data_IF_657464267213
#
_entry.id   IF_657464267213
#
_cell.length_a   1.000
_cell.length_b   1.000
_cell.length_c   1.000
_cell.angle_alpha   90.00
_cell.angle_beta   90.00
_cell.angle_gamma   90.00
#
_symmetry.space_group_name_H-M   'P 1'
#
loop_
_entity.id
_entity.type
_entity.pdbx_description
1 polymer ?
#
# COMPACT_ATOMS: atom_id res chain seq x y z
N UNK A 1 -65.53 18.00 21.88
CA UNK A 1 -64.58 17.40 23.00
C UNK A 1 -63.62 16.82 22.34
N UNK A 2 -62.76 17.44 23.05
CA UNK A 2 -61.69 16.99 22.94
C UNK A 2 -60.89 15.92 24.26
N UNK A 3 -59.54 15.30 24.42
CA UNK A 3 -58.30 14.98 23.82
C UNK A 3 -57.68 13.65 24.05
N UNK A 4 -57.07 13.24 23.64
CA UNK A 4 -55.58 12.43 24.82
C UNK A 4 -55.64 10.80 24.02
N UNK A 5 -54.40 9.95 23.37
CA UNK A 5 -53.08 10.80 23.55
C UNK A 5 -52.45 9.71 22.51
N UNK A 6 -51.50 10.28 22.18
CA UNK A 6 -50.65 9.42 21.42
C UNK A 6 -49.51 8.88 22.36
N UNK A 7 -48.84 7.90 22.67
CA UNK A 7 -47.13 7.03 22.89
C UNK A 7 -46.81 6.73 22.09
N UNK A 8 -45.10 7.48 21.59
CA UNK A 8 -44.00 6.88 21.34
C UNK A 8 -43.26 5.94 21.91
N UNK A 9 -41.64 5.93 22.05
CA UNK A 9 -41.32 5.03 21.67
C UNK A 9 -40.54 4.47 23.12
N UNK A 10 -39.87 3.49 23.08
CA UNK A 10 -38.21 2.50 23.78
C UNK A 10 -38.95 1.49 24.85
N UNK A 11 -38.20 0.99 24.73
CA UNK A 11 -37.50 0.06 25.65
C UNK A 11 -37.14 -1.40 25.36
N UNK A 12 -35.87 -1.29 25.71
CA UNK A 12 -35.04 -2.59 25.30
C UNK A 12 -34.86 -3.80 26.79
N UNK A 13 -35.25 -4.75 25.84
CA UNK A 13 -35.25 -5.68 27.04
C UNK A 13 -34.17 -5.81 28.30
N UNK A 14 -34.09 -5.36 29.62
CA UNK A 14 -32.99 -5.86 30.60
C UNK A 14 -32.84 -7.41 30.03
N UNK A 15 -31.69 -7.33 30.68
CA UNK A 15 -31.03 -9.28 30.84
C UNK A 15 -31.14 -8.89 32.50
N UNK A 16 -32.03 -10.09 32.83
CA UNK A 16 -32.26 -10.59 34.03
C UNK A 16 -31.14 -11.79 34.09
N UNK A 17 -29.90 -11.64 35.13
CA UNK A 17 -28.98 -12.56 35.28
C UNK A 17 -30.17 -13.53 36.17
N UNK A 18 -30.04 -15.16 35.92
CA UNK A 18 -30.11 -16.27 36.94
C UNK A 18 -29.76 -16.30 38.05
N UNK A 19 -30.33 -16.27 39.11
CA UNK A 19 -29.43 -15.82 40.56
C UNK A 19 -30.07 -17.71 41.14
N UNK A 20 -29.13 -18.64 40.94
CA UNK A 20 -28.88 -19.83 41.03
C UNK A 20 -29.43 -20.13 42.15
N UNK A 21 -30.49 -21.12 42.43
CA UNK A 21 -31.56 -21.51 44.19
C UNK A 21 -31.00 -22.65 44.03
N UNK A 22 -29.89 -23.20 44.77
CA UNK A 22 -29.63 -24.26 45.81
C UNK A 22 -30.96 -24.82 46.16
N UNK A 23 -31.76 -25.83 45.42
CA UNK A 23 -32.88 -26.59 46.70
C UNK A 23 -32.20 -27.76 47.45
N UNK A 24 -32.62 -27.50 48.86
CA UNK A 24 -32.30 -28.78 49.57
C UNK A 24 -33.43 -29.64 49.84
N UNK A 25 -33.38 -30.93 49.86
CA UNK A 25 -34.80 -31.96 50.07
C UNK A 25 -35.04 -31.89 51.53
N UNK A 26 -36.15 -32.58 52.02
CA UNK A 26 -37.11 -32.32 53.37
C UNK A 26 -36.19 -32.56 54.12
N UNK A 27 -34.67 -33.09 54.52
CA UNK A 27 -33.88 -33.43 55.69
C UNK A 27 -32.77 -32.64 55.79
N UNK A 28 -32.74 -31.66 54.98
CA UNK A 28 -31.37 -30.35 55.17
C UNK A 28 -30.15 -31.04 54.97
N UNK A 29 -29.63 -32.13 54.02
CA UNK A 29 -28.50 -32.41 53.73
C UNK A 29 -28.52 -31.56 51.67
N UNK A 30 -27.27 -31.57 51.63
CA UNK A 30 -26.57 -31.30 49.86
C UNK A 30 -27.09 -32.52 49.31
N UNK A 31 -27.83 -32.63 48.38
CA UNK A 31 -27.82 -33.34 47.29
C UNK A 31 -26.98 -33.47 46.57
N UNK A 32 -26.80 -34.90 46.19
CA UNK A 32 -25.11 -35.56 45.81
C UNK A 32 -24.60 -34.62 44.12
N UNK A 33 -23.70 -33.96 44.63
CA UNK A 33 -22.81 -33.75 43.13
C UNK A 33 -23.46 -34.13 42.30
N UNK A 34 -24.33 -33.45 41.18
CA UNK A 34 -24.26 -33.83 39.77
C UNK A 34 -23.01 -33.27 38.99
N UNK A 35 -21.66 -34.22 38.92
CA UNK A 35 -20.80 -33.75 38.20
C UNK A 35 -21.28 -33.33 36.83
N UNK A 36 -21.28 -32.37 36.73
CA UNK A 36 -21.41 -31.62 35.26
C UNK A 36 -20.14 -32.08 34.61
N UNK A 37 -19.76 -33.45 33.88
CA UNK A 37 -19.01 -33.60 32.76
C UNK A 37 -18.20 -32.31 32.43
N UNK A 38 -16.89 -32.16 32.74
CA UNK A 38 -15.96 -30.74 32.19
C UNK A 38 -16.07 -31.28 31.10
N UNK A 39 -16.14 -30.27 29.73
CA UNK A 39 -16.17 -30.41 28.74
C UNK A 39 -14.33 -30.93 28.15
N UNK A 40 -14.16 -32.62 28.14
CA UNK A 40 -12.78 -32.81 27.60
C UNK A 40 -12.74 -31.99 26.31
N UNK A 41 -11.85 -31.12 26.66
CA UNK A 41 -11.08 -29.94 25.40
C UNK A 41 -10.69 -31.36 24.12
N UNK A 42 -11.15 -31.81 23.65
CA UNK A 42 -11.15 -31.94 22.56
C UNK A 42 -9.77 -31.64 21.58
N UNK A 43 -8.54 -32.36 21.98
CA UNK A 43 -7.40 -31.54 21.27
C UNK A 43 -7.65 -31.82 19.75
N UNK A 44 -8.10 -30.72 19.20
CA UNK A 44 -8.36 -30.87 17.75
C UNK A 44 -6.96 -30.88 17.16
N UNK A 45 -6.38 -31.84 16.44
CA UNK A 45 -4.73 -31.90 15.67
C UNK A 45 -4.77 -31.09 14.54
N UNK A 46 -4.10 -29.63 14.83
CA UNK A 46 -4.21 -28.90 14.24
C UNK A 46 -2.67 -28.77 13.07
N UNK A 47 -2.41 -28.58 11.78
CA UNK A 47 -1.54 -28.08 11.16
C UNK A 47 -1.53 -26.26 10.67
N UNK A 48 -0.81 -25.88 10.69
CA UNK A 48 -0.12 -24.88 10.54
C UNK A 48 0.93 -24.97 9.36
N UNK A 49 0.80 -23.96 8.40
CA UNK A 49 1.49 -24.02 6.66
C UNK A 49 1.06 -22.18 6.84
N UNK A 50 2.61 -21.79 6.19
CA UNK A 50 2.71 -20.45 5.26
C UNK A 50 2.40 -20.37 4.12
N UNK A 51 1.42 -19.91 3.47
CA UNK A 51 1.51 -19.99 1.84
C UNK A 51 1.72 -18.64 1.51
N UNK A 52 3.00 -18.60 0.49
CA UNK A 52 3.58 -17.39 -0.46
C UNK A 52 2.75 -17.67 -1.72
N UNK A 53 2.80 -15.89 -2.14
CA UNK A 53 2.67 -16.29 -3.76
C UNK A 53 3.39 -15.32 -4.47
N UNK A 54 3.69 -14.88 -5.85
CA UNK A 54 4.06 -13.96 -6.48
C UNK A 54 3.26 -13.79 -7.75
N UNK A 55 3.31 -12.79 -8.28
CA UNK A 55 3.10 -11.89 -9.58
C UNK A 55 4.15 -11.65 -10.25
N UNK A 56 4.11 -11.40 -11.17
CA UNK A 56 5.25 -10.59 -11.99
C UNK A 56 4.06 -10.05 -12.84
N UNK A 57 4.20 -7.57 -13.17
CA UNK A 57 3.46 -7.26 -13.71
C UNK A 57 4.32 -6.55 -14.29
N UNK A 58 4.29 -6.29 -15.22
CA UNK A 58 4.66 -4.98 -16.95
C UNK A 58 4.21 -3.64 -15.95
N UNK A 59 4.99 -2.70 -15.89
CA UNK A 59 4.12 -1.39 -15.27
C UNK A 59 3.91 -0.82 -16.38
N UNK A 60 2.50 -0.16 -16.08
CA UNK A 60 1.80 0.47 -17.48
C UNK A 60 1.13 1.68 -16.72
N UNK A 61 2.22 2.19 -15.67
CA UNK A 61 2.09 3.77 -15.21
C UNK A 61 3.71 4.45 -14.80
N UNK A 62 4.08 5.41 -14.94
CA UNK A 62 5.42 5.77 -14.87
C UNK A 62 4.74 7.10 -14.00
N UNK A 63 5.34 7.84 -13.06
CA UNK A 63 5.44 8.91 -11.88
C UNK A 63 7.40 9.27 -12.39
N UNK A 64 6.93 10.90 -12.36
CA UNK A 64 7.98 11.79 -12.54
C UNK A 64 8.47 12.77 -12.03
N UNK A 65 9.27 13.25 -11.15
CA UNK A 65 9.52 14.31 -10.54
C UNK A 65 10.09 15.35 -11.65
N UNK A 66 9.81 16.44 -11.56
CA UNK A 66 10.76 17.31 -12.65
C UNK A 66 10.13 18.62 -11.99
N UNK A 67 11.33 19.81 -12.33
CA UNK A 67 11.01 21.28 -12.43
C UNK A 67 11.93 21.78 -12.39
N UNK A 68 12.34 23.17 -11.50
CA UNK A 68 13.30 24.21 -12.09
C UNK A 68 13.51 24.49 -10.63
N UNK A 69 15.35 24.45 -11.10
CA UNK A 69 15.89 25.69 -8.82
C UNK A 69 16.28 26.94 -9.46
N UNK A 70 15.88 27.86 -9.26
CA UNK A 70 16.83 29.07 -9.59
C UNK A 70 16.79 29.31 -8.43
N UNK A 71 18.53 30.41 -9.13
CA UNK A 71 19.05 30.89 -7.75
C UNK A 71 19.78 32.59 -7.79
N UNK A 72 19.14 33.30 -6.98
CA UNK A 72 19.85 35.19 -7.47
C UNK A 72 19.77 35.56 -5.93
N UNK A 73 20.71 36.69 -6.25
CA UNK A 73 20.64 37.37 -4.95
C UNK A 73 19.48 38.40 -4.86
N UNK A 74 18.55 38.42 -5.22
CA UNK A 74 17.35 39.04 -5.78
C UNK A 74 16.09 38.12 -6.01
N UNK A 75 15.54 38.41 -4.89
CA UNK A 75 14.27 37.05 -4.61
C UNK A 75 13.26 37.29 -5.81
N UNK A 76 12.84 38.60 -6.31
CA UNK A 76 11.97 39.02 -7.47
C UNK A 76 11.97 38.09 -9.04
N UNK A 77 13.56 38.21 -9.33
CA UNK A 77 14.73 37.77 -10.32
C UNK A 77 14.70 36.05 -9.87
N UNK A 78 14.51 35.52 -8.66
CA UNK A 78 14.85 33.92 -8.90
C UNK A 78 13.02 33.52 -8.70
N UNK A 79 12.19 34.03 -8.65
CA UNK A 79 10.91 33.28 -8.50
C UNK A 79 10.18 33.78 -10.11
N UNK A 80 10.39 35.12 -10.42
CA UNK A 80 10.28 35.63 -11.98
C UNK A 80 10.53 34.33 -12.81
N UNK A 81 12.24 34.03 -12.87
CA UNK A 81 13.19 33.00 -14.04
C UNK A 81 12.11 31.39 -13.51
N UNK A 82 12.35 31.32 -11.97
CA UNK A 82 11.56 30.00 -11.56
C UNK A 82 9.88 29.75 -12.79
N UNK A 83 9.32 30.81 -12.22
CA UNK A 83 7.92 30.36 -13.16
C UNK A 83 7.74 30.43 -14.61
N UNK A 84 9.06 31.40 -15.37
CA UNK A 84 9.08 31.12 -16.69
C UNK A 84 9.37 29.76 -17.18
N UNK A 85 10.38 29.24 -16.59
CA UNK A 85 10.79 27.62 -16.33
C UNK A 85 9.95 26.95 -16.90
N UNK A 86 8.63 26.68 -15.19
CA UNK A 86 7.95 25.96 -15.01
C UNK A 86 7.03 26.12 -16.17
N UNK A 87 6.54 27.29 -16.45
CA UNK A 87 5.40 27.56 -17.51
C UNK A 87 5.43 26.96 -18.77
N UNK A 88 7.32 26.90 -19.03
CA UNK A 88 7.47 26.19 -20.53
C UNK A 88 7.71 24.82 -20.44
N UNK A 89 7.91 24.59 -19.29
CA UNK A 89 7.83 22.77 -19.05
C UNK A 89 6.71 22.65 -18.98
N UNK A 90 5.49 22.96 -18.23
CA UNK A 90 4.39 22.47 -18.21
C UNK A 90 3.30 22.96 -19.68
N UNK A 91 3.59 23.86 -20.60
CA UNK A 91 3.84 23.32 -22.05
C UNK A 91 4.04 23.14 -22.69
N UNK A 92 5.21 22.50 -22.77
CA UNK A 92 6.05 21.35 -23.43
C UNK A 92 5.35 20.12 -23.30
N UNK A 93 5.37 20.19 -21.88
CA UNK A 93 4.47 18.48 -21.70
C UNK A 93 2.92 18.15 -22.10
N UNK A 94 2.04 19.98 -22.14
CA UNK A 94 0.97 19.35 -22.61
C UNK A 94 1.14 19.46 -23.92
N UNK A 95 1.95 20.00 -24.51
CA UNK A 95 2.29 19.66 -26.51
C UNK A 95 2.84 18.00 -26.56
N UNK A 96 2.73 17.48 -25.93
CA UNK A 96 3.58 16.10 -25.99
C UNK A 96 2.21 15.12 -25.69
N UNK A 97 1.01 15.61 -25.29
CA UNK A 97 -0.15 15.25 -24.46
C UNK A 97 -0.18 14.90 -23.10
N UNK A 98 0.58 15.56 -22.80
CA UNK A 98 0.52 14.94 -21.03
C UNK A 98 -0.77 16.43 -20.21
N UNK A 99 -1.94 16.22 -19.96
CA UNK A 99 -3.33 16.66 -19.56
C UNK A 99 -2.80 17.30 -18.22
N UNK A 100 -3.60 18.44 -17.43
CA UNK A 100 -3.12 18.99 -16.54
C UNK A 100 -3.56 18.29 -14.96
N UNK A 101 -4.44 17.19 -15.23
CA UNK A 101 -4.97 16.55 -14.48
C UNK A 101 -3.92 15.68 -13.71
N UNK A 102 -2.47 15.36 -14.76
CA UNK A 102 -2.27 14.53 -14.77
C UNK A 102 -0.77 15.10 -14.44
N UNK A 103 -0.42 16.27 -14.05
CA UNK A 103 0.61 17.13 -13.50
C UNK A 103 -0.13 17.80 -12.39
N UNK A 104 1.14 17.43 -11.06
CA UNK A 104 0.84 18.05 -10.04
C UNK A 104 2.02 19.10 -9.42
N UNK A 105 1.87 20.20 -9.07
CA UNK A 105 3.31 20.50 -7.76
C UNK A 105 3.33 19.62 -6.52
N UNK A 106 4.27 19.41 -6.24
CA UNK A 106 4.75 18.81 -5.15
C UNK A 106 5.56 19.17 -4.07
N UNK A 107 6.37 20.11 -4.33
CA UNK A 107 7.05 21.33 -3.88
C UNK A 107 6.99 22.42 -4.45
N UNK A 108 6.85 23.41 -3.49
CA UNK A 108 7.51 24.90 -3.83
C UNK A 108 7.91 26.03 -2.30
N UNK A 109 9.26 25.95 -2.65
CA UNK A 109 10.08 27.12 -1.47
C UNK A 109 10.92 27.59 -1.96
N UNK A 110 10.87 28.57 -1.25
CA UNK A 110 11.91 29.57 -1.26
C UNK A 110 13.03 29.24 0.18
N UNK A 111 14.44 29.59 0.14
CA UNK A 111 15.53 29.18 0.69
C UNK A 111 16.21 30.47 0.80
N UNK A 112 16.89 31.19 1.72
CA UNK A 112 17.84 31.98 1.49
C UNK A 112 19.57 30.93 1.50
N UNK A 113 19.93 31.06 0.84
CA UNK A 113 21.40 30.40 0.47
C UNK A 113 22.63 31.33 1.23
N UNK A 114 23.56 31.12 2.15
CA UNK A 114 24.29 31.01 2.65
C UNK A 114 25.80 30.59 2.49
N UNK A 115 27.00 31.41 2.49
CA UNK A 115 28.09 30.96 2.12
C UNK A 115 28.97 30.58 3.64
N UNK A 116 30.17 30.02 3.97
CA UNK A 116 31.09 30.20 5.17
C UNK A 116 32.15 30.09 4.66
N UNK A 117 32.82 31.08 5.04
CA UNK A 117 34.10 31.45 4.85
C UNK A 117 34.99 32.22 6.14
N UNK A 118 36.22 31.41 6.34
CA UNK A 118 37.05 32.04 7.89
C UNK A 118 35.59 32.29 8.90
N UNK A 119 34.87 31.06 9.64
CA UNK A 119 33.45 31.08 10.58
C UNK A 119 32.21 32.17 10.22
N UNK A 120 32.46 32.94 9.32
CA UNK A 120 31.86 34.17 8.61
C UNK A 120 30.59 33.65 7.76
N UNK A 121 29.67 33.06 8.53
CA UNK A 121 28.21 33.15 7.03
C UNK A 121 27.99 34.67 6.90
N UNK A 122 28.34 34.89 5.05
CA UNK A 122 27.53 35.68 4.48
C UNK A 122 26.49 35.10 3.46
N UNK A 123 25.74 35.84 3.47
CA UNK A 123 24.43 35.54 2.71
C UNK A 123 25.05 35.35 1.32
N UNK A 124 24.50 34.21 0.32
CA UNK A 124 24.99 34.34 -0.95
C UNK A 124 23.53 34.66 -1.91
N UNK A 125 22.92 34.34 -1.82
CA UNK A 125 21.61 33.76 -2.83
C UNK A 125 19.96 33.41 -2.18
N UNK A 126 18.95 33.39 -3.06
CA UNK A 126 17.46 32.92 -2.72
C UNK A 126 17.68 32.36 -3.83
N UNK A 127 17.36 30.90 -3.15
CA UNK A 127 16.79 30.07 -4.50
C UNK A 127 15.79 29.30 -3.92
N UNK A 128 14.98 29.55 -5.11
CA UNK A 128 13.49 28.97 -5.93
C UNK A 128 13.31 27.48 -6.02
N UNK A 129 12.68 26.78 -5.27
CA UNK A 129 12.72 25.66 -5.70
C UNK A 129 11.07 25.22 -6.14
N UNK A 130 10.78 24.71 -7.28
CA UNK A 130 9.19 24.73 -7.86
C UNK A 130 9.51 23.32 -8.82
N UNK A 131 8.52 22.19 -8.04
CA UNK A 131 9.06 20.82 -8.67
C UNK A 131 7.74 20.22 -8.79
N UNK A 132 7.10 19.73 -10.13
CA UNK A 132 6.20 19.27 -10.48
C UNK A 132 6.08 17.40 -10.81
N UNK A 133 5.23 16.78 -10.08
CA UNK A 133 5.29 15.40 -10.42
C UNK A 133 4.39 15.04 -11.34
N UNK A 134 4.75 14.29 -12.18
CA UNK A 134 3.57 14.37 -13.80
C UNK A 134 3.18 12.59 -13.78
N UNK A 135 1.93 12.44 -14.47
CA UNK A 135 1.66 10.52 -14.28
C UNK A 135 1.26 10.57 -15.83
N UNK A 136 2.14 9.37 -15.72
CA UNK A 136 1.94 9.01 -17.50
C UNK A 136 1.58 6.98 -17.46
N UNK A 137 0.50 7.21 -18.48
CA UNK A 137 0.00 6.29 -18.72
C UNK A 137 0.98 5.13 -19.94
N UNK A 138 2.11 5.98 -20.12
CA UNK A 138 2.74 5.56 -21.01
C UNK A 138 4.44 5.35 -20.89
N UNK A 139 4.42 4.64 -20.00
CA UNK A 139 5.89 4.15 -19.85
C UNK A 139 6.78 4.50 -20.71
N UNK A 140 6.80 3.59 -21.39
CA UNK A 140 7.79 3.68 -23.20
C UNK A 140 7.86 5.06 -23.48
N UNK A 141 7.36 6.50 -23.28
CA UNK A 141 7.56 7.82 -23.42
C UNK A 141 8.34 8.14 -22.18
N UNK A 142 9.17 7.87 -21.43
CA UNK A 142 9.20 8.21 -20.16
C UNK A 142 10.51 9.06 -20.39
N UNK A 143 11.33 8.60 -21.37
CA UNK A 143 12.63 8.69 -21.79
C UNK A 143 12.21 10.38 -22.72
N UNK A 144 11.45 10.42 -23.51
CA UNK A 144 11.13 11.34 -24.06
C UNK A 144 10.52 12.70 -23.49
N UNK A 145 9.62 12.20 -22.37
CA UNK A 145 9.15 12.93 -21.41
C UNK A 145 10.43 13.95 -20.90
N UNK A 146 11.27 13.18 -20.35
CA UNK A 146 12.21 13.87 -19.66
C UNK A 146 12.85 15.05 -20.44
N UNK A 147 13.27 14.07 -21.37
CA UNK A 147 13.89 15.21 -22.80
C UNK A 147 13.51 16.14 -22.85
N UNK A 148 12.38 16.33 -23.08
CA UNK A 148 11.43 17.49 -23.32
C UNK A 148 11.01 18.09 -22.60
N UNK A 149 10.93 18.21 -21.25
CA UNK A 149 11.02 18.64 -19.91
C UNK A 149 12.80 19.29 -19.64
N UNK A 150 13.52 18.78 -20.01
CA UNK A 150 14.88 19.87 -19.45
C UNK A 150 15.20 20.63 -20.92
N UNK A 151 14.61 20.13 -22.46
CA UNK A 151 14.64 21.10 -23.33
C UNK A 151 13.72 22.38 -22.57
N UNK A 152 12.95 22.08 -22.49
CA UNK A 152 12.02 23.96 -21.92
C UNK A 152 12.27 24.20 -20.11
N UNK A 153 13.84 23.66 -20.16
CA UNK A 153 14.32 24.59 -19.03
C UNK A 153 14.24 23.93 -17.52
N UNK A 154 13.60 22.39 -17.40
CA UNK A 154 14.06 21.64 -16.50
C UNK A 154 15.36 21.13 -16.09
N UNK A 155 15.82 21.92 -14.70
CA UNK A 155 17.07 21.49 -14.47
C UNK A 155 16.92 20.48 -12.95
N UNK A 156 15.71 20.15 -12.69
CA UNK A 156 15.79 18.91 -11.92
C UNK A 156 15.03 17.90 -12.50
N UNK A 157 15.15 16.49 -12.60
CA UNK A 157 14.42 15.25 -13.00
C UNK A 157 14.76 14.44 -11.86
N UNK A 158 14.48 14.09 -10.87
CA UNK A 158 14.24 12.82 -10.15
C UNK A 158 13.20 11.96 -9.72
N UNK A 159 13.30 10.87 -8.89
CA UNK A 159 12.30 9.97 -8.64
C UNK A 159 10.97 9.28 -9.44
N UNK A 160 11.67 8.70 -10.88
CA UNK A 160 10.93 8.20 -12.01
C UNK A 160 10.58 6.67 -10.84
N UNK A 161 9.29 6.77 -10.91
CA UNK A 161 8.75 5.51 -10.37
C UNK A 161 7.77 4.63 -11.40
N UNK A 162 8.22 3.64 -11.44
CA UNK A 162 6.97 2.79 -12.48
C UNK A 162 6.74 1.80 -11.54
N UNK A 163 5.04 1.72 -11.92
CA UNK A 163 3.37 1.33 -11.06
C UNK A 163 2.86 0.55 -11.79
N UNK A 164 1.63 0.06 -11.14
CA UNK A 164 0.56 -0.53 -12.35
C UNK A 164 -0.83 0.35 -11.69
N UNK A 165 -1.30 0.75 -12.27
CA UNK A 165 -2.64 1.77 -12.43
C UNK A 165 -3.60 0.45 -11.62
N UNK A 166 -3.74 -0.80 -11.15
CA UNK A 166 -4.59 -1.56 -11.28
C UNK A 166 -3.87 -2.47 -10.03
N UNK A 167 -2.94 -2.29 -8.96
CA UNK A 167 -2.21 -3.18 -8.46
C UNK A 167 -2.83 -3.96 -7.37
N UNK A 168 -4.21 -3.64 -6.83
CA UNK A 168 -5.29 -4.81 -6.34
C UNK A 168 -5.45 -6.19 -7.34
N UNK A 169 -5.39 -6.17 -8.39
CA UNK A 169 -5.12 -6.57 -9.38
C UNK A 169 -4.42 -8.36 -8.90
N UNK A 170 -3.46 -7.96 -9.39
CA UNK A 170 -2.38 -8.46 -8.81
C UNK A 170 -1.93 -9.05 -7.90
N UNK A 171 -2.55 -8.06 -6.86
CA UNK A 171 -2.15 -8.29 -5.56
C UNK A 171 -3.40 -9.75 -4.99
N UNK A 172 -4.82 -9.43 -5.65
CA UNK A 172 -5.66 -10.93 -5.67
C UNK A 172 -5.14 -12.50 -6.29
N UNK A 173 -4.42 -11.88 -7.31
CA UNK A 173 -4.07 -13.21 -8.45
C UNK A 173 -2.50 -13.49 -7.28
N UNK A 174 -1.38 -12.65 -6.65
CA UNK A 174 -0.73 -13.31 -5.78
C UNK A 174 -1.54 -14.07 -4.17
N UNK A 175 -2.26 -13.35 -3.92
CA UNK A 175 -3.21 -14.01 -2.96
C UNK A 175 -3.81 -15.40 -2.93
N UNK A 176 -4.65 -15.54 -4.01
CA UNK A 176 -5.20 -16.72 -4.46
C UNK A 176 -3.90 -17.99 -4.86
N UNK A 177 -2.21 -17.39 -5.42
CA UNK A 177 -1.42 -18.36 -5.12
C UNK A 177 -0.91 -18.41 -4.08
N UNK A 178 -0.97 -17.71 -2.90
CA UNK A 178 -0.90 -17.67 -1.81
C UNK A 178 -1.32 -19.12 -1.19
N UNK A 179 -2.67 -18.67 -1.01
CA UNK A 179 -3.78 -19.97 -0.96
C UNK A 179 -3.44 -21.06 -1.46
N UNK A 180 -3.62 -21.59 -2.73
CA UNK A 180 -2.61 -22.70 -3.45
C UNK A 180 -1.75 -23.26 -2.51
N UNK A 181 -0.50 -22.21 -2.59
CA UNK A 181 0.90 -22.68 -1.78
C UNK A 181 0.67 -23.05 -0.50
N UNK A 182 -0.10 -22.71 0.30
CA UNK A 182 -0.45 -23.11 1.59
C UNK A 182 -1.07 -24.56 1.42
N UNK A 183 -2.36 -24.63 0.66
CA UNK A 183 -2.92 -25.80 0.61
C UNK A 183 -1.70 -27.20 0.16
N UNK A 184 -0.89 -27.17 -1.03
CA UNK A 184 -0.18 -28.24 -1.51
C UNK A 184 0.50 -28.55 -0.37
N UNK A 185 1.31 -27.61 0.49
CA UNK A 185 1.97 -27.33 1.64
C UNK A 185 1.63 -28.26 2.82
N UNK A 186 0.29 -28.28 3.42
CA UNK A 186 -0.84 -29.21 4.24
C UNK A 186 -0.89 -30.37 3.60
N UNK A 187 -0.89 -30.82 2.65
CA UNK A 187 -1.36 -31.40 1.43
C UNK A 187 -0.14 -32.52 1.90
N UNK A 188 1.05 -32.38 1.21
CA UNK A 188 2.25 -32.42 1.37
C UNK A 188 2.89 -33.36 2.60
N UNK A 189 2.64 -32.35 4.10
CA UNK A 189 2.91 -32.94 5.49
C UNK A 189 1.79 -33.77 5.56
N UNK A 190 0.73 -33.64 5.48
CA UNK A 190 -0.37 -34.39 5.90
C UNK A 190 0.01 -35.94 5.59
N UNK A 191 -0.03 -36.50 3.78
CA UNK A 191 0.63 -37.44 3.22
C UNK A 191 1.89 -37.84 3.94
N UNK A 192 3.16 -36.79 4.30
CA UNK A 192 4.32 -37.43 5.12
C UNK A 192 3.88 -37.75 6.08
N UNK A 193 3.04 -37.69 7.02
CA UNK A 193 2.44 -37.86 7.95
C UNK A 193 1.83 -39.29 8.22
N UNK A 194 1.16 -39.34 7.33
CA UNK A 194 -0.09 -40.66 7.12
C UNK A 194 -1.02 -40.19 7.46
N UNK A 195 -1.68 -39.14 7.76
CA UNK A 195 -2.69 -38.37 8.44
C UNK A 195 -3.71 -38.20 7.27
N UNK A 196 -5.15 -37.73 7.44
CA UNK A 196 -6.14 -37.69 6.34
C UNK A 196 -6.42 -36.08 6.94
N UNK A 197 -5.92 -34.90 5.95
CA UNK A 197 -5.88 -33.62 5.77
C UNK A 197 -7.54 -33.39 5.92
N UNK A 198 -7.98 -32.22 6.28
CA UNK A 198 -8.93 -31.52 5.86
C UNK A 198 -9.05 -30.71 5.16
N UNK A 199 -9.73 -30.67 4.13
CA UNK A 199 -9.74 -29.86 2.63
C UNK A 199 -9.73 -28.42 2.70
N UNK A 200 -10.41 -28.21 3.65
CA UNK A 200 -10.90 -26.78 4.16
C UNK A 200 -9.89 -26.15 5.35
N UNK A 201 -9.17 -25.26 5.43
CA UNK A 201 -8.51 -24.64 6.42
C UNK A 201 -9.69 -24.21 7.71
N UNK A 202 -9.12 -24.49 8.96
CA UNK A 202 -9.83 -23.97 10.12
C UNK A 202 -10.13 -22.69 9.74
N UNK A 203 -8.61 -22.45 9.59
CA UNK A 203 -8.39 -20.77 9.87
C UNK A 203 -8.04 -20.09 8.70
N UNK A 204 -7.69 -19.28 7.94
CA UNK A 204 -7.08 -18.14 7.63
C UNK A 204 -6.68 -16.95 7.89
N UNK A 205 -5.36 -16.53 8.30
CA UNK A 205 -5.01 -15.14 8.02
C UNK A 205 -3.80 -15.01 7.11
N UNK A 206 -4.41 -13.21 6.45
CA UNK A 206 -3.17 -13.12 5.87
C UNK A 206 -2.59 -12.00 6.55
N UNK A 207 -0.91 -12.46 5.84
CA UNK A 207 0.48 -11.97 6.52
C UNK A 207 0.48 -10.36 6.07
N UNK A 208 -0.17 -9.90 6.65
CA UNK A 208 0.19 -8.32 6.37
C UNK A 208 1.80 -8.14 6.26
N UNK A 209 2.08 -7.94 4.95
CA UNK A 209 3.14 -6.90 4.42
C UNK A 209 2.79 -5.97 3.80
N UNK A 210 2.92 -4.96 4.62
CA UNK A 210 2.45 -3.44 4.18
C UNK A 210 4.21 -3.00 3.46
N UNK A 211 4.33 -3.45 2.33
CA UNK A 211 5.72 -2.87 1.29
C UNK A 211 5.43 -3.09 -0.11
N UNK A 212 5.09 -1.94 -0.70
CA UNK A 212 5.06 -1.49 -1.84
C UNK A 212 5.62 -2.13 -2.74
N UNK A 213 4.66 -2.44 -4.20
CA UNK A 213 5.31 -3.04 -5.19
C UNK A 213 7.03 -3.18 -4.94
N UNK A 214 7.95 -3.71 -5.28
CA UNK A 214 9.40 -3.53 -5.47
C UNK A 214 10.01 -4.13 -7.01
N UNK A 215 10.69 -2.64 -7.44
CA UNK A 215 11.51 -2.63 -8.86
C UNK A 215 12.02 -4.22 -8.84
N UNK A 216 11.68 -5.06 -10.01
CA UNK A 216 12.75 -6.20 -10.27
C UNK A 216 13.67 -5.80 -11.82
N UNK A 217 14.59 -5.94 -11.11
CA UNK A 217 15.75 -6.10 -12.20
C UNK A 217 15.99 -7.06 -13.23
N UNK A 218 15.18 -6.98 -14.41
CA UNK A 218 16.02 -8.05 -15.54
C UNK A 218 17.03 -7.33 -16.21
N UNK A 219 17.69 -7.73 -16.66
CA UNK A 219 19.23 -7.38 -16.90
C UNK A 219 19.25 -6.50 -18.34
N UNK A 220 19.34 -5.35 -19.02
CA UNK A 220 19.97 -4.65 -20.13
C UNK A 220 19.42 -5.15 -21.43
N UNK A 221 19.09 -4.07 -22.60
CA UNK A 221 20.13 -3.70 -23.54
C UNK A 221 20.00 -2.05 -23.59
N UNK A 222 20.58 -1.40 -24.42
CA UNK A 222 20.71 0.22 -25.15
C UNK A 222 20.96 -0.02 -26.31
N UNK A 223 19.91 0.83 -26.82
CA UNK A 223 20.52 2.37 -28.36
C UNK A 223 19.22 2.78 -27.94
N UNK A 224 19.60 4.64 -28.35
CA UNK A 224 18.64 5.38 -28.39
C UNK A 224 19.26 6.76 -28.01
N UNK A 225 18.73 7.82 -29.12
CA UNK A 225 19.26 8.74 -29.02
C UNK A 225 18.25 9.68 -27.97
N UNK A 226 17.58 8.87 -26.66
CA UNK A 226 16.42 9.41 -25.97
C UNK A 226 17.13 8.91 -24.61
N UNK A 227 16.84 9.62 -23.60
CA UNK A 227 17.39 9.54 -22.07
C UNK A 227 16.92 7.70 -22.02
N UNK A 228 17.60 6.96 -21.73
CA UNK A 228 17.59 5.27 -21.86
C UNK A 228 16.86 5.27 -20.12
N UNK A 229 15.64 4.96 -19.71
CA UNK A 229 14.83 4.76 -18.86
C UNK A 229 14.01 3.36 -18.53
N UNK A 230 14.66 2.17 -18.05
CA UNK A 230 13.84 1.12 -17.73
C UNK A 230 12.64 0.48 -16.45
N UNK A 231 12.15 0.75 -16.82
CA UNK A 231 11.19 0.53 -16.28
C UNK A 231 10.71 -0.74 -15.06
N UNK A 232 11.73 -2.04 -15.56
CA UNK A 232 11.53 -3.48 -15.12
C UNK A 232 10.07 -4.09 -14.97
N UNK A 233 10.42 -4.96 -14.34
CA UNK A 233 9.32 -5.89 -13.84
C UNK A 233 8.83 -5.43 -12.79
N UNK A 234 7.67 -5.45 -11.91
CA UNK A 234 7.15 -5.54 -10.70
C UNK A 234 6.89 -6.94 -9.75
N UNK A 235 7.50 -6.94 -8.63
CA UNK A 235 7.58 -8.33 -8.17
C UNK A 235 5.93 -7.89 -6.66
N UNK A 236 4.82 -8.63 -6.80
CA UNK A 236 3.89 -8.25 -6.26
C UNK A 236 3.93 -9.82 -5.06
N UNK A 237 3.54 -9.64 -4.03
CA UNK A 237 3.91 -10.85 -3.48
C UNK A 237 2.67 -11.01 -2.13
N UNK A 238 1.96 -11.87 -2.43
CA UNK A 238 1.09 -12.02 -0.82
C UNK A 238 1.53 -12.98 -0.36
N UNK A 239 1.37 -13.61 1.26
CA UNK A 239 1.23 -14.55 2.07
C UNK A 239 0.11 -14.75 3.16
N UNK A 240 -0.35 -15.67 3.46
CA UNK A 240 -1.12 -16.73 3.98
C UNK A 240 -0.55 -17.66 5.30
N UNK A 241 -1.45 -17.52 6.37
CA UNK A 241 -0.91 -18.24 7.47
C UNK A 241 -2.13 -19.29 7.26
N UNK A 242 -2.42 -20.72 6.80
CA UNK A 242 -3.32 -21.50 7.56
C UNK A 242 -3.77 -22.35 8.16
N UNK A 243 -4.30 -22.37 8.81
CA UNK A 243 -4.50 -23.61 10.14
C UNK A 243 -5.66 -24.49 9.49
N UNK A 244 -5.09 -25.89 9.53
CA UNK A 244 -5.68 -27.09 8.91
C UNK A 244 -5.94 -27.92 10.01
N UNK A 245 -7.17 -28.63 10.02
CA UNK A 245 -7.25 -29.91 10.94
C UNK A 245 -6.88 -31.52 10.25
N UNK A 246 -7.10 -32.52 10.87
CA UNK A 246 -6.21 -33.49 10.46
C UNK A 246 -6.82 -34.61 11.17
N UNK A 247 -7.06 -36.03 11.21
CA UNK A 247 -7.47 -37.07 11.77
C UNK A 247 -6.75 -38.11 11.18
#
# INVERSE_FOLDING_TARGET
MAPIETRGPDQIPRFISPTETAGLDKSGQPTADIAIPRHDSIKRRMLEVMGEGTVYATPDQATIQLGAITESVNLATAQSQNTAAINNIVNALRGLGVPAEQMQTVQYSIEPQYTYEDGTQTFRAYRVTHLIQMTSNQVERSGVIVDTAVNAGANYVANIQFTVTQPELFYNQALMSAIMNARQKAAAIANALAVTLNRVPYRVREVERLRPPVPYQATLYAQADVTPIQPGELKITAAVRAEYSYF
#
